data_IF_208974529418
#
_entry.id   IF_208974529418
#
_cell.length_a   1.000
_cell.length_b   1.000
_cell.length_c   1.000
_cell.angle_alpha   90.00
_cell.angle_beta   90.00
_cell.angle_gamma   90.00
#
_symmetry.space_group_name_H-M   'P 1'
#
loop_
_entity.id
_entity.type
_entity.pdbx_description
1 polymer ?
#
# COMPACT_ATOMS: atom_id res chain seq x y z
N UNK A 1 18.06 13.98 -20.05
CA UNK A 1 16.83 13.43 -19.88
C UNK A 1 16.07 13.23 -18.62
N UNK A 2 15.27 14.34 -18.02
CA UNK A 2 14.57 14.34 -16.79
C UNK A 2 13.94 13.24 -15.92
N UNK A 3 13.77 12.11 -16.78
CA UNK A 3 13.08 10.77 -17.10
C UNK A 3 13.55 9.47 -16.62
N UNK A 4 15.02 9.57 -16.45
CA UNK A 4 15.48 8.38 -16.27
C UNK A 4 15.21 7.19 -15.27
N UNK A 5 13.65 6.95 -14.83
CA UNK A 5 13.13 5.91 -14.59
C UNK A 5 12.38 5.64 -15.92
N UNK A 6 11.62 6.24 -16.64
CA UNK A 6 10.74 6.14 -17.20
C UNK A 6 11.83 5.03 -18.66
N UNK A 7 13.27 5.99 -18.69
CA UNK A 7 13.90 5.40 -19.93
C UNK A 7 14.02 3.71 -19.47
N UNK A 8 14.82 4.14 -18.25
CA UNK A 8 15.43 2.26 -18.05
C UNK A 8 14.28 1.71 -18.13
N UNK A 9 13.07 2.11 -17.78
CA UNK A 9 11.74 1.00 -17.66
C UNK A 9 11.52 0.53 -19.48
N UNK A 10 11.70 1.73 -19.97
CA UNK A 10 11.65 1.60 -21.63
C UNK A 10 12.57 0.51 -22.45
N UNK A 11 13.88 0.81 -21.27
CA UNK A 11 15.04 0.01 -22.06
C UNK A 11 14.84 -1.11 -21.68
N UNK A 12 14.80 -1.72 -21.06
CA UNK A 12 13.77 -3.03 -20.40
C UNK A 12 12.91 -3.74 -21.24
N UNK A 13 11.69 -2.88 -21.28
CA UNK A 13 10.69 -3.58 -22.07
C UNK A 13 11.41 -3.94 -23.10
N UNK A 14 12.17 -3.18 -24.23
CA UNK A 14 12.68 -3.12 -25.59
C UNK A 14 13.28 -4.40 -25.67
N UNK A 15 14.79 -4.59 -24.61
CA UNK A 15 15.65 -5.66 -24.50
C UNK A 15 14.54 -7.19 -24.32
N UNK A 16 13.67 -7.22 -23.69
CA UNK A 16 12.45 -8.43 -23.26
C UNK A 16 12.22 -8.67 -24.66
N UNK A 17 11.57 -7.51 -25.78
CA UNK A 17 10.95 -7.73 -26.91
C UNK A 17 11.81 -8.62 -27.91
N UNK A 18 13.39 -8.06 -28.46
CA UNK A 18 14.25 -7.70 -28.86
C UNK A 18 15.26 -9.48 -28.34
N UNK A 19 15.35 -9.73 -27.11
CA UNK A 19 15.23 -11.01 -26.94
C UNK A 19 14.47 -12.43 -27.33
N UNK A 20 13.00 -11.86 -26.88
CA UNK A 20 12.28 -12.52 -27.42
C UNK A 20 12.41 -13.04 -28.78
N UNK A 21 12.49 -12.05 -29.86
CA UNK A 21 12.36 -12.37 -31.02
C UNK A 21 14.32 -12.60 -31.72
N UNK A 22 15.35 -12.81 -30.94
CA UNK A 22 16.29 -13.52 -30.86
C UNK A 22 15.86 -15.05 -30.67
N UNK A 23 15.25 -15.43 -29.55
CA UNK A 23 14.65 -16.61 -28.98
C UNK A 23 14.05 -16.94 -30.52
N UNK A 24 13.06 -16.68 -31.11
CA UNK A 24 11.83 -16.98 -31.82
C UNK A 24 13.11 -16.86 -33.68
N UNK A 25 14.53 -16.74 -33.37
CA UNK A 25 15.00 -16.43 -34.64
C UNK A 25 14.83 -15.65 -35.66
N UNK A 26 13.92 -14.82 -35.04
CA UNK A 26 13.83 -13.35 -35.80
C UNK A 26 14.51 -12.36 -35.94
N UNK A 27 15.55 -12.17 -35.22
CA UNK A 27 16.92 -11.54 -34.94
C UNK A 27 18.39 -12.51 -34.58
N UNK A 28 19.09 -12.33 -35.12
CA UNK A 28 20.43 -12.53 -34.24
C UNK A 28 21.00 -11.70 -32.71
N UNK A 29 20.60 -10.60 -32.36
CA UNK A 29 21.35 -9.50 -32.01
C UNK A 29 19.90 -9.14 -30.72
N UNK A 30 20.10 -8.42 -29.58
CA UNK A 30 19.49 -7.81 -29.02
C UNK A 30 20.55 -6.63 -29.28
N UNK A 31 19.92 -5.26 -30.17
CA UNK A 31 19.82 -3.78 -29.66
C UNK A 31 20.10 -3.23 -28.62
N UNK A 32 18.81 -3.57 -28.00
CA UNK A 32 18.83 -3.02 -26.44
C UNK A 32 19.38 -3.83 -24.90
N UNK A 33 20.00 -4.66 -25.36
CA UNK A 33 21.22 -4.95 -24.17
C UNK A 33 21.76 -4.37 -23.12
N UNK A 34 20.98 -4.29 -21.90
CA UNK A 34 21.12 -3.82 -21.05
C UNK A 34 22.68 -3.85 -20.38
N UNK A 35 23.40 -5.07 -20.52
CA UNK A 35 24.86 -5.36 -19.69
C UNK A 35 25.75 -4.47 -21.13
N UNK A 36 25.28 -4.54 -22.44
CA UNK A 36 26.10 -3.56 -23.31
C UNK A 36 26.03 -2.14 -23.15
N UNK A 37 24.80 -1.85 -23.27
CA UNK A 37 24.25 -0.24 -22.80
C UNK A 37 24.75 0.49 -21.56
N UNK A 38 24.97 -0.07 -21.00
CA UNK A 38 25.18 0.17 -19.29
C UNK A 38 26.45 0.60 -19.10
N UNK A 39 27.87 0.15 -20.07
CA UNK A 39 28.46 0.68 -20.13
C UNK A 39 29.04 2.19 -21.33
N UNK A 40 27.92 2.61 -21.85
CA UNK A 40 28.09 3.68 -22.44
C UNK A 40 26.91 4.65 -21.80
N UNK A 41 26.03 4.48 -21.39
CA UNK A 41 25.15 5.57 -20.93
C UNK A 41 25.40 5.73 -19.29
N UNK A 42 25.35 6.91 -19.19
CA UNK A 42 25.26 7.39 -17.87
C UNK A 42 24.77 7.08 -16.64
N UNK A 43 25.37 6.47 -15.61
CA UNK A 43 24.73 6.35 -14.60
C UNK A 43 23.32 6.36 -14.56
N UNK A 44 22.19 6.13 -14.43
CA UNK A 44 20.75 6.78 -14.07
C UNK A 44 21.32 7.54 -12.89
N UNK A 45 22.03 7.67 -11.40
CA UNK A 45 22.09 8.05 -10.15
C UNK A 45 22.88 9.24 -10.16
N UNK A 46 23.48 9.22 -11.72
CA UNK A 46 24.57 10.49 -11.33
C UNK A 46 22.77 11.86 -12.90
N UNK A 47 22.46 10.88 -13.57
CA UNK A 47 22.17 12.06 -13.93
C UNK A 47 20.53 12.55 -13.31
N UNK A 48 19.82 11.83 -12.52
CA UNK A 48 18.86 12.27 -11.69
C UNK A 48 19.10 11.20 -10.00
N UNK A 49 19.70 12.14 -9.13
CA UNK A 49 19.39 11.39 -8.14
C UNK A 49 18.15 10.93 -7.51
N UNK A 50 17.54 9.99 -6.75
CA UNK A 50 16.69 9.40 -6.32
C UNK A 50 16.03 10.05 -5.26
N UNK A 51 15.20 11.06 -5.81
CA UNK A 51 14.59 11.82 -5.02
C UNK A 51 13.43 10.52 -4.16
N UNK A 52 12.90 10.69 -2.70
CA UNK A 52 12.12 9.56 -2.34
C UNK A 52 11.26 10.51 -2.09
N UNK A 53 9.75 9.96 -2.59
CA UNK A 53 8.70 10.67 -2.17
C UNK A 53 8.66 11.14 -0.51
N UNK A 54 8.42 12.14 0.01
CA UNK A 54 8.51 12.66 1.35
C UNK A 54 7.11 11.41 1.88
N UNK A 55 7.05 11.17 3.31
CA UNK A 55 6.02 10.90 4.04
C UNK A 55 5.65 11.50 4.73
N UNK A 56 4.65 11.38 5.28
CA UNK A 56 4.39 12.17 6.73
C UNK A 56 4.84 11.77 8.04
N UNK A 57 5.12 12.89 8.68
CA UNK A 57 5.83 12.19 9.85
C UNK A 57 4.94 11.42 11.03
N UNK A 58 4.84 10.48 11.45
CA UNK A 58 3.54 9.85 12.06
C UNK A 58 3.00 10.63 12.95
N UNK A 59 3.66 11.39 13.96
CA UNK A 59 3.06 12.37 14.50
C UNK A 59 2.56 13.53 14.45
N UNK A 60 2.52 13.43 13.02
CA UNK A 60 1.10 14.38 12.34
C UNK A 60 -0.21 13.49 11.58
N UNK A 61 0.19 12.20 11.64
CA UNK A 61 -0.93 11.49 11.82
C UNK A 61 -2.48 11.79 12.31
N UNK A 62 -2.13 11.76 14.00
CA UNK A 62 -3.33 12.24 14.17
C UNK A 62 -4.17 13.60 14.16
N UNK A 63 -3.42 14.11 13.68
CA UNK A 63 -4.10 15.29 13.14
C UNK A 63 -4.59 15.32 11.59
N UNK A 64 -4.31 14.79 10.75
CA UNK A 64 -4.87 14.43 9.63
C UNK A 64 -6.19 13.58 9.82
N UNK A 65 -5.91 12.40 10.76
CA UNK A 65 -6.39 11.23 10.99
C UNK A 65 -8.15 12.26 11.17
N UNK A 66 -8.29 13.16 12.34
CA UNK A 66 -9.08 13.74 12.55
C UNK A 66 -9.95 14.89 11.87
N UNK A 67 -9.14 15.73 10.94
CA UNK A 67 -9.67 16.25 10.09
C UNK A 67 -10.16 15.56 9.02
N UNK A 68 -10.06 14.23 8.19
CA UNK A 68 -10.51 12.82 8.17
C UNK A 68 -11.50 12.97 8.58
N UNK A 69 -12.07 12.39 9.74
CA UNK A 69 -13.22 11.67 10.34
C UNK A 69 -14.09 12.90 10.24
N UNK A 70 -14.03 14.20 9.96
CA UNK A 70 -14.86 15.61 9.88
C UNK A 70 -15.60 15.61 8.55
N UNK A 71 -15.52 14.32 7.62
CA UNK A 71 -15.48 14.69 6.28
C UNK A 71 -16.31 13.02 6.07
N UNK A 72 -17.26 13.07 5.81
CA UNK A 72 -18.18 12.06 5.32
C UNK A 72 -17.65 11.85 3.75
N UNK A 73 -17.46 11.86 3.36
CA UNK A 73 -16.69 11.38 1.99
C UNK A 73 -16.01 9.90 1.65
N UNK A 74 -16.94 9.04 0.65
CA UNK A 74 -16.31 8.00 0.69
C UNK A 74 -14.36 7.91 0.60
N UNK A 75 -14.00 8.94 -0.13
CA UNK A 75 -12.58 9.53 -0.15
C UNK A 75 -11.70 9.23 0.90
N UNK A 76 -12.81 9.86 2.06
CA UNK A 76 -12.27 9.83 3.42
C UNK A 76 -11.99 9.06 4.34
N UNK A 77 -13.21 8.34 4.05
CA UNK A 77 -13.06 6.84 5.06
C UNK A 77 -12.17 5.96 4.28
N UNK A 78 -11.84 6.35 2.83
CA UNK A 78 -10.68 4.85 2.52
C UNK A 78 -9.50 5.41 2.76
N UNK A 79 -9.59 6.78 3.03
CA UNK A 79 -8.34 7.24 3.75
C UNK A 79 -8.08 7.00 4.91
N UNK A 80 -9.13 6.95 5.61
CA UNK A 80 -8.98 6.72 7.07
C UNK A 80 -8.69 4.55 7.32
N UNK A 81 -9.04 4.10 6.25
CA UNK A 81 -9.12 2.88 6.37
C UNK A 81 -7.61 2.45 5.86
N UNK A 82 -7.04 2.80 5.05
CA UNK A 82 -5.44 2.56 4.49
C UNK A 82 -5.05 3.42 5.83
N UNK A 83 -5.04 4.66 6.58
CA UNK A 83 -4.04 4.72 7.49
C UNK A 83 -4.43 3.83 8.69
N UNK A 84 -5.44 2.98 9.04
CA UNK A 84 -5.84 2.51 10.57
C UNK A 84 -5.17 0.73 9.56
N UNK A 85 -5.26 0.05 8.26
CA UNK A 85 -4.68 -1.13 8.19
C UNK A 85 -3.57 -1.08 7.61
N UNK A 86 -2.52 0.21 7.49
CA UNK A 86 -1.68 0.38 6.79
C UNK A 86 -1.43 -0.67 5.71
N UNK A 87 -2.39 -1.01 4.58
CA UNK A 87 -2.88 -1.37 3.58
C UNK A 87 -2.26 -0.77 2.32
N UNK A 88 -1.69 -1.34 1.11
CA UNK A 88 -1.67 -1.03 -0.18
C UNK A 88 -2.79 0.04 -0.33
N UNK A 89 -2.93 1.44 -1.28
CA UNK A 89 -4.08 1.88 -1.45
C UNK A 89 -4.94 1.23 -2.60
N UNK A 90 -4.75 0.32 -3.11
CA UNK A 90 -5.50 -0.37 -4.24
C UNK A 90 -6.57 -1.25 -3.53
N UNK A 91 -5.62 -2.09 -2.80
CA UNK A 91 -6.19 -3.09 -1.56
C UNK A 91 -7.61 -2.46 -0.62
N UNK A 92 -7.05 -1.08 -0.37
CA UNK A 92 -8.32 -0.63 0.80
C UNK A 92 -9.76 0.44 0.00
N UNK A 93 -8.77 0.75 -0.92
CA UNK A 93 -9.97 1.74 -1.97
C UNK A 93 -11.18 0.55 -2.98
N UNK A 94 -10.26 -0.86 -3.31
CA UNK A 94 -11.29 -1.93 -3.95
C UNK A 94 -11.71 -3.07 -3.12
N UNK A 95 -11.55 -2.29 -1.90
CA UNK A 95 -12.22 -3.73 -0.53
C UNK A 95 -13.77 -4.17 -0.94
N UNK A 96 -13.79 -5.77 -1.03
CA UNK A 96 -15.44 -6.20 -0.78
C UNK A 96 -16.19 -6.13 0.16
N UNK A 97 -17.40 -6.61 0.33
CA UNK A 97 -18.03 -7.01 1.38
C UNK A 97 -17.82 -8.50 1.47
N UNK A 98 -17.57 -9.56 0.55
CA UNK A 98 -17.35 -10.50 0.19
C UNK A 98 -15.87 -10.94 1.49
N UNK A 99 -14.92 -10.14 1.44
CA UNK A 99 -13.42 -9.96 1.98
C UNK A 99 -13.89 -9.63 3.17
N UNK A 100 -15.03 -9.18 4.04
CA UNK A 100 -15.18 -9.36 5.65
C UNK A 100 -15.73 -9.87 6.19
N UNK A 101 -14.93 -10.07 7.45
CA UNK A 101 -15.64 -11.26 8.26
C UNK A 101 -15.26 -10.74 9.53
N UNK A 102 -16.52 -10.41 10.14
CA UNK A 102 -16.66 -9.47 11.18
C UNK A 102 -16.92 -10.77 12.68
N UNK A 103 -17.59 -11.26 12.33
CA UNK A 103 -17.74 -12.85 13.13
C UNK A 103 -15.83 -12.98 14.17
N UNK A 104 -15.20 -13.07 12.92
CA UNK A 104 -13.86 -13.28 13.07
C UNK A 104 -13.14 -12.25 13.88
N UNK A 105 -13.74 -10.55 13.01
CA UNK A 105 -12.96 -9.52 12.88
C UNK A 105 -11.55 -9.33 11.99
N UNK A 106 -11.92 -10.09 10.48
CA UNK A 106 -10.42 -10.43 10.00
C UNK A 106 -11.13 -10.06 8.51
N UNK A 107 -10.20 -9.11 7.50
CA UNK A 107 -10.36 -8.08 6.20
C UNK A 107 -9.50 -9.64 5.67
N UNK A 108 -9.94 -10.39 4.83
CA UNK A 108 -9.25 -11.79 3.71
C UNK A 108 -9.13 -10.86 2.41
N UNK A 109 -8.11 -10.87 2.01
CA UNK A 109 -7.73 -10.11 0.65
C UNK A 109 -7.30 -11.40 -0.35
N UNK A 110 -7.74 -11.57 -1.35
CA UNK A 110 -7.47 -12.59 -2.02
C UNK A 110 -6.25 -12.54 -2.49
N UNK A 111 -5.59 -13.77 -2.62
CA UNK A 111 -4.17 -14.20 -3.96
C UNK A 111 -4.43 -13.16 -5.23
N UNK A 112 -5.38 -12.44 -6.10
CA UNK A 112 -5.30 -12.09 -7.05
C UNK A 112 -5.03 -10.34 -6.74
N UNK A 113 -6.00 -9.99 -5.96
CA UNK A 113 -5.82 -8.17 -5.40
C UNK A 113 -4.14 -8.06 -4.68
N UNK A 114 -3.65 -9.32 -4.19
CA UNK A 114 -2.35 -8.48 -3.75
C UNK A 114 -1.61 -8.45 -4.61
N UNK A 115 -0.35 -8.05 -4.19
CA UNK A 115 1.14 -7.48 -5.47
C UNK A 115 1.83 -8.63 -5.26
N UNK A 116 1.52 -9.64 -4.04
CA UNK A 116 2.43 -10.50 -4.17
C UNK A 116 1.89 -12.10 -4.72
N UNK A 117 0.40 -12.04 -4.89
CA UNK A 117 -0.18 -13.24 -5.72
C UNK A 117 -0.18 -14.08 -4.33
N UNK A 118 -0.46 -13.61 -2.78
CA UNK A 118 -0.88 -14.57 -2.12
C UNK A 118 -2.16 -14.06 -1.18
N UNK A 119 -2.98 -14.65 -0.83
CA UNK A 119 -3.71 -14.96 0.12
C UNK A 119 -3.18 -13.92 1.29
N UNK A 120 -3.84 -12.56 1.92
CA UNK A 120 -3.60 -11.55 2.92
C UNK A 120 -4.75 -12.21 4.12
N UNK A 121 -4.63 -11.65 5.35
CA UNK A 121 -5.68 -11.62 6.47
C UNK A 121 -5.23 -10.72 7.01
N UNK A 122 -5.91 -9.89 7.32
CA UNK A 122 -5.74 -8.54 8.31
C UNK A 122 -6.51 -8.43 9.24
N UNK A 123 -6.49 -8.06 10.74
CA UNK A 123 -7.27 -7.79 11.59
C UNK A 123 -8.14 -6.47 11.95
N UNK A 124 -9.60 -6.78 11.65
CA UNK A 124 -9.97 -5.64 11.20
C UNK A 124 -10.56 -4.85 13.31
N UNK A 125 -9.91 -4.18 13.46
CA UNK A 125 -9.65 -3.18 14.64
C UNK A 125 -11.34 -2.38 15.18
N UNK A 126 -11.97 -1.78 16.20
CA UNK A 126 -12.86 -1.58 16.17
C UNK A 126 -12.88 -0.44 15.45
N UNK A 127 -11.55 0.69 15.65
CA UNK A 127 -12.01 1.76 14.83
C UNK A 127 -12.70 1.38 13.17
N UNK A 128 -11.94 0.02 12.81
CA UNK A 128 -12.21 -0.39 11.12
C UNK A 128 -13.71 -0.95 11.25
N UNK A 129 -14.19 -1.07 12.58
CA UNK A 129 -15.35 -1.72 12.36
C UNK A 129 -16.37 -0.67 12.45
N UNK A 130 -16.04 0.80 12.82
CA UNK A 130 -17.01 1.94 12.54
C UNK A 130 -17.00 2.33 11.17
N UNK A 131 -15.94 1.86 10.14
CA UNK A 131 -15.75 2.82 9.04
C UNK A 131 -16.63 1.46 8.16
N UNK A 132 -16.90 0.53 8.86
CA UNK A 132 -17.39 -0.78 7.98
C UNK A 132 -19.38 -0.67 8.07
N UNK A 133 -19.38 -0.10 9.22
CA UNK A 133 -20.88 0.53 9.74
C UNK A 133 -21.05 1.30 9.36
N UNK A 134 -20.29 2.78 8.80
CA UNK A 134 -20.90 3.75 8.04
C UNK A 134 -21.14 3.19 6.67
N UNK A 135 -20.43 2.44 6.16
CA UNK A 135 -20.32 1.81 4.56
C UNK A 135 -22.29 0.95 4.54
N UNK A 136 -22.14 0.37 5.51
CA UNK A 136 -23.55 -0.76 5.25
C UNK A 136 -24.73 -0.16 5.24
N UNK A 137 -25.37 0.60 5.55
CA UNK A 137 -26.31 1.68 5.55
C UNK A 137 -26.56 2.43 4.03
N UNK A 138 -25.30 2.20 3.33
CA UNK A 138 -25.31 3.17 2.04
C UNK A 138 -24.45 1.89 0.72
N UNK A 139 -24.73 0.94 0.74
CA UNK A 139 -24.13 -0.26 0.03
C UNK A 139 -25.06 -0.50 -1.06
N UNK A 140 -24.06 0.17 -2.01
CA UNK A 140 -24.55 -0.01 -4.00
C UNK A 140 -24.46 -1.51 -4.26
N UNK A 141 -23.41 -1.89 -4.32
CA UNK A 141 -22.35 -2.69 -4.41
C UNK A 141 -21.51 -3.71 -3.64
N UNK A 142 -20.92 -4.46 -4.59
CA UNK A 142 -20.04 -5.48 -3.71
C UNK A 142 -18.53 -4.21 -3.11
N UNK A 143 -18.38 -3.34 -3.41
CA UNK A 143 -17.88 -2.46 -2.96
C UNK A 143 -18.01 -1.97 -1.56
N UNK A 144 -17.33 -1.95 -0.78
CA UNK A 144 -17.57 -1.09 0.97
C UNK A 144 -17.16 0.30 0.43
N UNK A 145 -16.16 1.18 0.52
CA UNK A 145 -15.57 2.26 0.32
C UNK A 145 -16.17 3.14 -0.81
N UNK A 146 -17.50 2.76 -1.35
CA UNK A 146 -17.79 4.01 -2.23
C UNK A 146 -18.98 3.53 -2.60
N UNK A 147 -19.91 4.95 -2.71
CA UNK A 147 -20.93 5.20 -3.16
C UNK A 147 -21.69 5.39 -4.04
N UNK A 148 -21.25 4.23 -5.33
CA UNK A 148 -21.46 3.78 -6.39
C UNK A 148 -20.89 2.08 -6.67
N UNK A 149 -21.36 1.99 -8.35
CA UNK A 149 -21.02 0.49 -8.52
C UNK A 149 -19.82 0.23 -8.72
N UNK A 150 -18.99 1.53 -8.98
CA UNK A 150 -17.44 1.26 -9.21
C UNK A 150 -16.24 1.42 -7.61
N UNK A 151 -15.16 0.84 -7.84
CA UNK A 151 -14.18 1.31 -6.91
C UNK A 151 -13.61 2.46 -6.94
N UNK A 152 -13.18 2.91 -5.96
CA UNK A 152 -12.36 4.58 -5.60
C UNK A 152 -11.34 4.51 -6.59
N UNK A 153 -10.97 5.35 -7.21
CA UNK A 153 -10.17 5.51 -8.20
C UNK A 153 -8.72 6.27 -7.25
N UNK A 154 -7.59 5.71 -7.77
CA UNK A 154 -6.56 6.18 -7.00
C UNK A 154 -6.29 7.51 -6.79
N UNK A 155 -6.83 8.54 -8.02
CA UNK A 155 -6.85 9.86 -7.84
C UNK A 155 -7.84 10.30 -7.20
N UNK A 156 -8.95 9.43 -6.91
CA UNK A 156 -10.03 10.29 -5.81
C UNK A 156 -9.25 10.09 -4.52
N UNK A 157 -8.60 9.18 -4.33
CA UNK A 157 -8.33 9.27 -2.43
C UNK A 157 -6.52 10.36 -2.66
N UNK A 158 -6.01 10.11 -3.71
CA UNK A 158 -4.49 11.23 -3.82
C UNK A 158 -5.13 12.40 -3.17
N UNK A 159 -6.43 12.72 -4.33
CA UNK A 159 -6.83 14.47 -4.68
C UNK A 159 -7.43 14.51 -3.30
N UNK A 160 -7.93 13.73 -2.48
CA UNK A 160 -8.53 14.15 -0.89
C UNK A 160 -7.44 13.97 -0.03
N UNK A 161 -6.25 13.27 -0.04
CA UNK A 161 -5.12 13.47 0.85
C UNK A 161 -4.96 15.08 0.89
N UNK A 162 -4.40 15.39 -0.57
CA UNK A 162 -4.01 16.53 -0.72
C UNK A 162 -4.82 17.87 -0.51
N UNK A 163 -5.97 17.42 -0.05
CA UNK A 163 -6.27 18.93 0.99
C UNK A 163 -6.14 19.49 1.64
N UNK A 164 -5.17 18.01 2.83
CA UNK A 164 -4.71 17.97 3.78
C UNK A 164 -3.92 18.08 4.04
N UNK A 165 -2.83 18.40 2.66
CA UNK A 165 -1.17 18.48 2.92
C UNK A 165 -1.09 19.20 1.86
N UNK A 166 -0.21 20.10 1.93
CA UNK A 166 0.73 21.18 0.94
C UNK A 166 1.80 20.36 0.57
N UNK A 167 2.19 19.09 1.53
CA UNK A 167 3.70 18.22 1.00
C UNK A 167 3.37 17.17 0.01
N UNK A 168 4.78 16.97 -0.64
CA UNK A 168 4.13 16.30 -1.59
C UNK A 168 4.23 14.41 -0.95
N UNK A 169 3.33 14.59 -0.09
CA UNK A 169 2.91 12.78 0.64
C UNK A 169 1.97 12.33 -0.36
N UNK A 170 2.36 10.92 -0.60
CA UNK A 170 1.56 9.89 -0.90
C UNK A 170 0.92 9.44 0.15
N UNK A 171 -0.40 8.32 -0.57
CA UNK A 171 -1.18 7.53 0.62
C UNK A 171 -0.29 6.15 0.68
N UNK A 172 0.99 5.91 -0.35
CA UNK A 172 1.63 4.69 -0.13
C UNK A 172 2.43 5.42 1.32
N UNK A 173 3.08 6.80 1.19
CA UNK A 173 3.66 7.31 2.20
C UNK A 173 3.61 7.35 3.94
N UNK A 174 1.81 7.05 3.84
CA UNK A 174 1.10 6.82 5.34
C UNK A 174 1.69 5.17 5.64
N UNK A 175 1.80 4.51 4.65
CA UNK A 175 2.09 3.53 5.65
C UNK A 175 3.96 3.43 5.68
N UNK A 176 4.66 4.35 5.43
CA UNK A 176 5.66 4.40 5.86
C UNK A 176 5.89 5.23 7.54
N UNK A 177 4.82 6.17 7.56
CA UNK A 177 4.70 6.57 9.10
C UNK A 177 3.97 5.35 10.02
N UNK A 178 3.26 4.46 9.52
CA UNK A 178 2.93 3.11 10.24
C UNK A 178 4.00 2.64 11.02
N UNK A 179 5.38 2.21 9.51
CA UNK A 179 6.03 1.70 9.85
C UNK A 179 7.40 2.95 10.78
N UNK A 180 7.37 3.31 10.18
CA UNK A 180 8.43 4.16 11.70
C UNK A 180 7.84 4.51 12.94
N UNK A 181 5.95 4.51 12.98
CA UNK A 181 5.80 4.24 14.69
C UNK A 181 6.06 3.27 15.04
N UNK A 182 5.97 2.05 14.27
CA UNK A 182 6.29 0.45 14.96
C UNK A 182 7.49 0.45 15.64
N UNK A 183 8.86 1.17 14.61
CA UNK A 183 9.88 1.22 14.86
C UNK A 183 10.13 2.29 16.84
N UNK A 184 9.64 3.07 16.18
CA UNK A 184 9.52 3.81 17.66
C UNK A 184 8.97 3.75 19.13
N UNK A 185 8.08 2.94 18.41
CA UNK A 185 7.15 2.13 19.43
C UNK A 185 7.61 0.93 19.72
N UNK A 186 9.16 0.36 19.73
CA UNK A 186 9.14 -0.95 19.86
C UNK A 186 8.75 -2.00 19.17
N UNK A 187 7.62 -1.82 18.57
CA UNK A 187 7.27 -3.40 17.75
C UNK A 187 8.63 -4.29 17.04
N UNK A 188 8.16 -5.35 17.39
CA UNK A 188 9.42 -6.02 17.11
C UNK A 188 8.98 -6.43 15.04
N UNK A 189 10.25 -6.38 14.54
CA UNK A 189 10.56 -5.88 12.96
C UNK A 189 9.18 -6.99 12.48
N UNK A 190 9.25 -8.27 12.52
CA UNK A 190 8.99 -9.01 11.91
C UNK A 190 7.32 -9.03 11.89
N UNK A 191 7.00 -8.41 13.16
CA UNK A 191 5.03 -8.15 13.00
C UNK A 191 4.83 -7.10 12.59
N UNK A 192 5.94 -5.67 12.53
CA UNK A 192 5.52 -4.64 12.12
C UNK A 192 5.58 -4.77 10.13
N UNK A 193 6.69 -5.62 9.83
CA UNK A 193 6.24 -6.66 8.40
C UNK A 193 5.69 -7.23 8.06
N UNK A 194 4.40 -7.91 8.81
CA UNK A 194 3.54 -8.99 8.98
C UNK A 194 1.85 -7.86 8.89
N UNK A 195 2.55 -6.67 10.02
CA UNK A 195 1.50 -6.05 9.67
C UNK A 195 0.94 -4.85 8.36
N UNK A 196 2.31 -4.63 7.49
CA UNK A 196 2.59 -4.38 6.87
C UNK A 196 1.75 -5.14 4.98
N UNK A 197 1.84 -6.31 5.56
CA UNK A 197 1.31 -7.19 4.67
C UNK A 197 3.00 -7.85 3.44
N UNK A 198 3.63 -7.31 4.27
CA UNK A 198 5.58 -8.02 3.67
C UNK A 198 5.83 -9.02 3.82
N UNK A 199 6.06 -9.47 2.94
CA UNK A 199 7.53 -11.14 3.11
C UNK A 199 8.03 -11.27 4.13
N UNK A 200 8.09 -11.69 5.03
CA UNK A 200 9.29 -12.03 6.03
C UNK A 200 9.72 -12.92 5.79
N UNK A 201 11.74 -12.71 5.36
CA UNK A 201 11.95 -13.81 5.40
C UNK A 201 11.79 -14.48 4.01
N UNK A 202 13.04 -15.14 3.31
CA UNK A 202 13.39 -15.80 2.01
C UNK A 202 12.11 -17.05 2.03
N UNK A 203 12.46 -17.22 0.79
CA UNK A 203 11.18 -18.69 0.21
C UNK A 203 11.19 -19.76 0.98
N UNK A 204 12.09 -19.82 1.44
CA UNK A 204 12.73 -21.34 2.80
C UNK A 204 11.37 -20.77 4.57
N UNK A 205 11.89 -20.16 4.48
CA UNK A 205 11.33 -19.33 6.24
C UNK A 205 10.31 -18.97 6.02
N UNK A 206 9.39 -18.54 4.97
CA UNK A 206 7.43 -18.67 4.80
C UNK A 206 7.21 -20.17 4.66
N UNK A 207 7.70 -21.04 4.02
CA UNK A 207 7.39 -22.02 4.24
C UNK A 207 7.16 -23.15 5.45
N UNK A 208 7.96 -22.35 6.30
CA UNK A 208 7.51 -22.75 7.56
C UNK A 208 6.62 -22.14 8.67
N UNK A 209 6.50 -20.43 7.95
CA UNK A 209 5.14 -19.76 9.14
C UNK A 209 3.77 -20.24 8.92
N UNK A 210 3.76 -21.47 9.74
CA UNK A 210 2.25 -21.62 10.04
C UNK A 210 1.34 -21.02 10.31
N UNK A 211 1.73 -19.86 11.41
CA UNK A 211 0.83 -18.80 11.87
C UNK A 211 1.19 -16.91 11.22
N UNK A 212 -0.47 -16.84 11.49
CA UNK A 212 -0.49 -15.20 10.52
C UNK A 212 0.21 -14.35 11.42
N UNK A 213 -0.05 -14.97 12.81
CA UNK A 213 0.18 -13.75 14.44
C UNK A 213 -1.04 -12.62 14.42
N UNK A 214 -1.83 -13.06 13.79
CA UNK A 214 -3.22 -12.26 14.06
C UNK A 214 -3.49 -11.64 15.13
N UNK A 215 -3.49 -12.48 16.15
CA UNK A 215 -3.98 -11.95 17.59
C UNK A 215 -2.84 -10.01 17.99
N UNK A 216 -1.32 -10.91 17.77
CA UNK A 216 -0.38 -10.07 17.90
C UNK A 216 -0.43 -8.83 17.23
N UNK A 217 -0.82 -9.22 15.89
CA UNK A 217 -1.00 -8.20 14.93
C UNK A 217 -2.11 -7.16 15.13
N UNK A 218 -3.17 -7.68 15.75
CA UNK A 218 -4.68 -7.04 16.27
C UNK A 218 -4.10 -5.97 17.35
N UNK A 219 -3.15 -6.44 18.51
CA UNK A 219 -2.79 -5.32 19.39
C UNK A 219 -2.07 -4.66 18.86
N UNK A 220 -0.61 -4.85 17.81
CA UNK A 220 0.16 -3.54 17.37
C UNK A 220 -1.23 -2.43 16.70
N UNK A 221 -2.16 -2.96 16.06
CA UNK A 221 -3.13 -2.25 14.88
C UNK A 221 -4.21 -2.00 15.81
N UNK A 222 -4.21 -1.80 17.11
CA UNK A 222 -5.42 -1.72 17.89
C UNK A 222 -4.93 0.13 18.76
N UNK A 223 -3.27 -0.55 18.92
CA UNK A 223 -2.19 0.26 19.73
C UNK A 223 -2.63 1.56 18.50
N UNK A 224 -2.12 1.49 16.85
CA UNK A 224 -2.00 2.38 16.24
C UNK A 224 -2.99 3.08 15.74
N UNK A 225 -4.43 2.50 15.66
CA UNK A 225 -5.61 3.36 16.07
C UNK A 225 -5.92 4.02 17.01
N UNK A 226 -5.57 3.61 18.64
CA UNK A 226 -5.47 4.21 19.33
C UNK A 226 -4.54 5.96 19.31
N UNK A 227 -3.51 5.90 19.27
CA UNK A 227 -2.68 6.74 18.34
C UNK A 227 -3.21 7.50 17.48
N UNK A 228 -3.74 7.33 16.80
CA UNK A 228 -4.40 7.97 15.52
C UNK A 228 -5.43 9.10 15.77
N UNK A 229 -6.27 8.45 16.95
CA UNK A 229 -7.16 8.60 17.23
C UNK A 229 -7.10 9.76 18.83
N UNK A 230 -5.97 9.69 19.15
CA UNK A 230 -5.83 10.97 20.64
C UNK A 230 -4.66 11.95 19.67
N UNK A 231 -5.30 12.84 19.34
CA UNK A 231 -5.35 14.03 19.24
C UNK A 231 -5.07 14.77 20.33
N UNK A 232 -4.11 14.42 20.94
CA UNK A 232 -2.90 15.78 21.57
C UNK A 232 -3.31 16.93 21.29
N UNK A 233 -4.20 17.68 22.47
CA UNK A 233 -5.19 18.78 22.38
C UNK A 233 -4.06 20.02 22.88
#
# INVERSE_FOLDING_TARGET
TTKTETASKMARRLSRIFTYAVVLRLRTDDPADWKLLSHVLPQKNKIAPIKHREAMEYTDCPALFAQLQENDAASSRALQWIMLSACRSAEGRQMTWDEIDLEKNVWVIAAERTKQRREVRLPITPAMQEIIRWAEPMRRSNYVLTLTDKPLSDVAVSKQLKRYTSRDITVHGLRSSFRTWCQESGVEETLAEMCLTHLVGGNTRNSYARSDMLEQRMGIMTEWANFLKNTNK
#
